data_IF_626527129189
#
_entry.id   IF_626527129189
#
_cell.length_a   1.000
_cell.length_b   1.000
_cell.length_c   1.000
_cell.angle_alpha   90.00
_cell.angle_beta   90.00
_cell.angle_gamma   90.00
#
_symmetry.space_group_name_H-M   'P 1'
#
loop_
_entity.id
_entity.type
_entity.pdbx_description
1 polymer ?
#
# COMPACT_ATOMS: atom_id res chain seq x y z
N UNK A 1 -13.06 18.44 5.75
CA UNK A 1 -12.42 17.32 6.08
C UNK A 1 -10.98 17.71 6.29
N UNK A 2 -10.57 17.42 7.06
CA UNK A 2 -9.09 17.85 7.45
C UNK A 2 -7.93 17.12 6.86
N UNK A 3 -7.43 17.35 5.66
CA UNK A 3 -6.65 16.55 4.83
C UNK A 3 -5.13 16.81 5.34
N UNK A 4 -4.64 15.79 6.59
CA UNK A 4 -3.96 15.58 7.09
C UNK A 4 -2.61 14.89 5.76
N UNK A 5 -1.98 16.24 5.11
CA UNK A 5 -0.94 15.97 4.41
C UNK A 5 -0.09 15.18 4.92
N UNK A 6 1.25 14.57 5.14
CA UNK A 6 1.94 13.69 5.09
C UNK A 6 2.79 13.92 3.55
N UNK A 7 4.04 14.69 3.25
CA UNK A 7 4.29 14.49 2.51
C UNK A 7 5.91 13.74 2.86
N UNK A 8 6.07 13.19 1.70
CA UNK A 8 7.20 11.98 1.75
C UNK A 8 8.95 13.07 1.80
N UNK A 9 9.68 12.39 2.60
CA UNK A 9 10.97 13.37 2.57
C UNK A 9 11.83 12.99 1.00
N UNK A 10 12.92 14.07 1.02
CA UNK A 10 13.28 14.00 -0.37
C UNK A 10 14.31 12.78 -0.72
N UNK A 11 14.80 12.88 0.21
CA UNK A 11 15.92 11.53 0.06
C UNK A 11 15.31 10.09 0.11
N UNK A 12 13.96 9.96 0.75
CA UNK A 12 13.28 8.89 0.24
C UNK A 12 12.20 9.03 -0.77
N UNK A 13 12.06 9.89 -1.29
CA UNK A 13 11.35 10.43 -2.80
C UNK A 13 12.96 9.92 -3.95
N UNK A 14 14.16 10.82 -3.27
CA UNK A 14 15.07 9.91 -4.65
C UNK A 14 15.33 8.04 -4.67
N UNK A 15 15.25 8.27 -3.27
CA UNK A 15 15.69 7.18 -3.17
C UNK A 15 14.42 5.39 -3.58
N UNK A 16 13.36 5.95 -3.66
CA UNK A 16 12.07 5.35 -4.24
C UNK A 16 11.99 5.18 -5.77
N UNK A 17 12.79 6.12 -6.43
CA UNK A 17 12.70 6.13 -7.90
C UNK A 17 13.97 6.09 -8.66
N UNK A 18 14.85 5.66 -7.42
CA UNK A 18 16.28 4.99 -8.40
C UNK A 18 16.15 3.29 -7.94
N UNK A 19 15.68 3.23 -6.81
CA UNK A 19 14.72 1.52 -7.00
C UNK A 19 13.86 1.15 -7.75
N UNK A 20 13.22 2.06 -8.52
CA UNK A 20 11.87 1.68 -9.16
C UNK A 20 12.97 1.30 -10.81
N UNK A 21 13.99 2.54 -10.75
CA UNK A 21 14.65 2.48 -12.22
C UNK A 21 15.86 1.56 -12.37
N UNK A 22 16.11 0.75 -10.85
CA UNK A 22 16.90 -0.41 -11.25
C UNK A 22 16.36 -1.71 -11.69
N UNK A 23 14.79 -1.80 -12.03
CA UNK A 23 14.24 -2.67 -11.80
C UNK A 23 13.13 -2.47 -13.14
N UNK A 24 12.62 -1.22 -13.65
CA UNK A 24 11.76 -0.97 -14.52
C UNK A 24 11.99 0.62 -15.08
N UNK A 25 13.11 0.78 -15.75
CA UNK A 25 13.75 1.74 -15.85
C UNK A 25 12.32 3.06 -16.47
N UNK A 26 12.48 4.20 -15.97
CA UNK A 26 11.09 5.26 -16.01
C UNK A 26 11.12 5.67 -17.43
N UNK A 27 12.17 6.21 -17.64
CA UNK A 27 12.59 6.89 -18.80
C UNK A 27 11.96 5.91 -19.93
N UNK A 28 11.98 4.11 -19.95
CA UNK A 28 11.53 3.28 -20.70
C UNK A 28 9.62 3.64 -21.17
N UNK A 29 9.14 3.78 -20.08
CA UNK A 29 7.72 3.93 -20.41
C UNK A 29 7.10 5.78 -21.33
N UNK A 30 6.15 5.36 -22.04
CA UNK A 30 5.33 6.51 -22.78
C UNK A 30 4.80 7.26 -22.05
N UNK A 31 4.18 7.28 -20.55
CA UNK A 31 3.76 7.79 -19.29
C UNK A 31 4.50 7.35 -18.08
N UNK A 32 4.37 8.55 -17.45
CA UNK A 32 4.48 8.37 -15.83
C UNK A 32 3.52 9.17 -14.82
N UNK A 33 2.98 9.12 -14.08
CA UNK A 33 2.18 9.43 -13.36
C UNK A 33 1.86 9.16 -12.10
N UNK A 34 1.99 11.01 -11.49
CA UNK A 34 2.16 10.62 -9.86
C UNK A 34 0.74 11.11 -9.77
N UNK A 35 -0.33 10.26 -8.66
CA UNK A 35 -1.68 10.60 -9.45
C UNK A 35 -1.90 11.22 -7.79
N UNK A 36 -0.89 11.22 -6.92
CA UNK A 36 -1.59 12.27 -5.56
C UNK A 36 -0.11 13.44 -5.33
N UNK A 37 0.27 14.01 -6.19
CA UNK A 37 1.64 14.44 -6.09
C UNK A 37 1.85 15.41 -4.89
N UNK A 38 1.00 16.23 -4.30
CA UNK A 38 1.28 16.67 -2.79
C UNK A 38 1.84 17.84 -3.30
N UNK A 39 2.96 17.90 -2.26
CA UNK A 39 4.28 18.67 -3.03
C UNK A 39 5.11 18.58 -3.94
N UNK A 40 4.74 17.57 -4.77
CA UNK A 40 6.01 17.03 -6.13
C UNK A 40 7.25 16.46 -5.73
N UNK A 41 7.24 16.31 -3.97
CA UNK A 41 8.75 15.78 -3.89
C UNK A 41 9.20 14.36 -4.61
N UNK A 42 8.23 13.28 -4.64
CA UNK A 42 8.79 12.18 -5.77
C UNK A 42 8.24 12.69 -7.29
N UNK A 43 7.58 13.87 -7.64
CA UNK A 43 7.89 14.19 -8.85
C UNK A 43 8.92 14.13 -9.82
N UNK A 44 9.51 15.61 -8.83
CA UNK A 44 10.55 15.99 -9.21
C UNK A 44 11.96 15.10 -9.73
N UNK A 45 11.74 14.32 -9.37
CA UNK A 45 12.98 12.74 -9.42
C UNK A 45 12.43 11.77 -10.75
N UNK A 46 10.91 12.01 -10.95
CA UNK A 46 10.57 11.27 -11.94
C UNK A 46 11.16 12.08 -13.60
N UNK A 47 10.71 11.02 -14.46
CA UNK A 47 10.83 12.02 -15.83
C UNK A 47 10.71 13.32 -15.93
N UNK A 48 10.74 13.67 -17.40
CA UNK A 48 10.46 15.33 -17.64
C UNK A 48 9.00 15.42 -17.72
N UNK A 49 8.75 13.82 -18.47
CA UNK A 49 7.24 13.91 -19.32
C UNK A 49 6.88 13.41 -18.52
N UNK A 50 7.26 12.83 -17.02
CA UNK A 50 5.87 13.03 -15.55
C UNK A 50 4.47 13.78 -15.31
N UNK A 51 3.48 13.51 -15.57
CA UNK A 51 2.14 14.34 -15.08
C UNK A 51 2.39 13.30 -13.76
N UNK A 52 2.54 15.17 -12.86
CA UNK A 52 1.91 14.47 -11.26
C UNK A 52 0.34 15.64 -11.31
N UNK A 53 -0.23 15.22 -10.51
CA UNK A 53 -1.93 15.25 -10.23
C UNK A 53 -2.39 15.12 -8.79
N UNK A 54 -3.23 16.19 -8.70
CA UNK A 54 -3.71 16.63 -6.75
C UNK A 54 -4.81 16.68 -7.02
N UNK A 55 -6.15 16.53 -6.34
CA UNK A 55 -7.11 16.63 -6.25
C UNK A 55 -7.52 18.30 -5.32
N UNK A 56 -6.31 19.06 -5.04
CA UNK A 56 -5.99 19.85 -4.54
C UNK A 56 -4.97 20.64 -4.19
N UNK A 57 -4.29 20.45 -5.40
CA UNK A 57 -2.65 21.07 -5.44
C UNK A 57 -3.12 22.67 -4.53
N UNK A 58 -1.82 22.17 -3.81
CA UNK A 58 -1.45 24.29 -3.18
C UNK A 58 -0.58 24.72 -3.82
N UNK A 59 -1.48 25.38 -4.32
CA UNK A 59 -0.59 26.68 -5.87
C UNK A 59 -0.21 26.45 -6.95
N UNK A 60 -0.44 25.96 -8.25
CA UNK A 60 0.45 25.58 -9.10
C UNK A 60 2.18 25.44 -9.14
N UNK A 61 2.12 24.52 -8.24
CA UNK A 61 3.62 24.02 -8.25
C UNK A 61 3.73 23.53 -9.59
N UNK A 62 4.94 24.08 -10.38
CA UNK A 62 5.99 24.10 -11.28
C UNK A 62 7.13 23.35 -11.02
N UNK A 63 7.45 22.52 -10.92
CA UNK A 63 8.99 21.84 -10.53
C UNK A 63 10.03 21.66 -11.96
N UNK A 64 10.28 22.56 -12.00
CA UNK A 64 10.77 23.08 -13.56
C UNK A 64 9.97 23.07 -14.31
N UNK A 65 10.00 22.02 -15.46
CA UNK A 65 9.09 21.95 -16.54
C UNK A 65 7.83 21.43 -16.51
N UNK A 66 7.98 20.62 -14.88
CA UNK A 66 6.94 19.75 -14.49
C UNK A 66 5.65 20.73 -13.89
N UNK A 67 4.15 20.25 -14.29
CA UNK A 67 3.21 20.88 -13.15
C UNK A 67 2.15 20.01 -12.76
N UNK A 68 1.68 20.06 -11.50
CA UNK A 68 0.61 19.24 -10.74
C UNK A 68 -0.53 19.86 -11.21
N UNK A 69 -1.05 18.93 -11.96
CA UNK A 69 -2.49 19.04 -12.43
C UNK A 69 -3.82 19.00 -11.05
N UNK A 70 -4.82 19.83 -11.31
CA UNK A 70 -5.99 19.70 -10.39
C UNK A 70 -6.72 18.33 -11.46
N UNK A 71 -6.66 17.53 -10.31
CA UNK A 71 -7.62 16.13 -10.77
C UNK A 71 -7.77 15.12 -9.96
N UNK A 72 -9.23 14.66 -9.77
CA UNK A 72 -9.40 13.59 -8.94
C UNK A 72 -8.89 12.37 -9.62
N UNK A 73 -7.81 11.59 -8.74
CA UNK A 73 -7.36 10.47 -9.89
C UNK A 73 -8.02 9.16 -10.32
N UNK A 74 -9.48 9.39 -9.46
CA UNK A 74 -10.25 8.33 -9.46
C UNK A 74 -11.75 8.61 -10.76
N UNK A 75 -10.95 9.47 -11.51
CA UNK A 75 -11.75 10.28 -12.63
C UNK A 75 -11.09 10.35 -13.61
N UNK A 76 -9.84 10.26 -12.98
CA UNK A 76 -8.64 10.20 -14.44
C UNK A 76 -8.98 8.88 -15.60
N UNK A 77 -9.23 9.32 -16.96
CA UNK A 77 -8.99 7.93 -18.03
C UNK A 77 -7.85 8.27 -18.76
N UNK A 78 -7.12 7.31 -18.48
CA UNK A 78 -6.09 7.27 -19.65
C UNK A 78 -6.15 7.69 -20.75
N UNK A 79 -5.25 8.10 -21.52
CA UNK A 79 -5.17 7.57 -23.59
C UNK A 79 -4.93 5.81 -23.99
N UNK A 80 -4.41 5.66 -22.68
CA UNK A 80 -4.07 3.78 -23.23
C UNK A 80 -5.57 3.06 -23.80
N UNK A 81 -5.25 2.37 -24.94
CA UNK A 81 -6.09 1.13 -25.45
C UNK A 81 -5.47 0.23 -25.88
N UNK A 82 -5.29 -1.04 -25.44
CA UNK A 82 -5.26 -1.90 -26.12
C UNK A 82 -4.85 -2.61 -27.88
N UNK A 83 -6.00 -1.75 -28.05
CA UNK A 83 -6.07 -2.08 -29.57
C UNK A 83 -5.22 -1.01 -30.28
N UNK A 84 -5.09 -0.07 -30.19
CA UNK A 84 -5.24 1.08 -30.56
C UNK A 84 -4.21 2.63 -30.15
N UNK A 85 -4.21 2.43 -29.10
CA UNK A 85 -2.84 3.26 -28.21
C UNK A 85 -2.37 2.47 -27.06
N UNK A 86 -1.52 1.37 -27.36
CA UNK A 86 -0.40 0.59 -26.54
C UNK A 86 0.02 1.41 -26.07
N UNK A 87 0.03 2.63 -24.76
CA UNK A 87 1.29 2.81 -24.34
C UNK A 87 1.89 2.43 -23.41
N UNK A 88 2.92 2.27 -22.71
CA UNK A 88 3.42 1.80 -21.02
C UNK A 88 3.32 2.76 -20.54
N UNK A 89 2.57 2.65 -19.60
CA UNK A 89 2.40 3.48 -18.23
C UNK A 89 2.74 2.76 -17.35
N UNK A 90 3.31 3.96 -16.25
CA UNK A 90 3.96 3.39 -14.68
C UNK A 90 3.49 4.53 -14.04
N UNK A 91 2.49 4.42 -12.82
CA UNK A 91 1.71 5.16 -11.55
C UNK A 91 2.61 5.08 -10.72
N UNK A 92 3.38 5.95 -10.53
CA UNK A 92 4.33 6.27 -9.05
C UNK A 92 3.77 7.40 -7.86
N UNK A 93 3.97 6.95 -6.76
CA UNK A 93 3.95 7.81 -6.00
C UNK A 93 3.15 7.17 -4.24
N UNK A 94 2.92 7.97 -3.33
CA UNK A 94 2.42 7.79 -2.10
C UNK A 94 1.22 8.28 -2.04
N UNK A 95 0.34 7.44 -3.12
CA UNK A 95 -1.44 7.75 -2.14
C UNK A 95 -1.82 8.19 -1.23
N UNK A 96 -2.90 8.45 -0.55
CA UNK A 96 -2.96 8.96 0.47
C UNK A 96 -4.09 7.61 1.24
N UNK A 97 -3.86 7.68 2.19
CA UNK A 97 -3.55 5.72 3.25
C UNK A 97 -5.22 5.82 3.14
N UNK A 98 -6.15 7.00 3.44
CA UNK A 98 -7.50 6.74 4.01
C UNK A 98 -7.47 6.52 5.28
N UNK A 99 -8.95 6.47 5.88
CA UNK A 99 -9.45 6.61 8.18
C UNK A 99 -10.11 4.92 7.25
N UNK A 100 -9.59 3.71 8.23
CA UNK A 100 -10.37 2.98 8.72
C UNK A 100 -9.21 1.49 8.53
N UNK A 101 -10.18 0.49 8.73
CA UNK A 101 -9.38 -0.69 9.04
C UNK A 101 -9.06 -1.23 7.33
N UNK A 102 -7.88 -1.59 7.17
CA UNK A 102 -7.10 -1.73 6.29
C UNK A 102 -6.93 -1.03 5.11
N UNK A 103 -6.78 0.33 5.19
CA UNK A 103 -6.70 1.60 4.32
C UNK A 103 -7.20 1.39 3.25
N UNK A 104 -8.53 1.70 2.81
CA UNK A 104 -9.21 1.54 1.45
C UNK A 104 -8.92 2.33 0.47
N UNK A 105 -8.19 3.32 0.74
CA UNK A 105 -8.10 4.41 0.03
C UNK A 105 -7.07 4.00 -0.90
N UNK A 106 -5.46 3.65 -0.33
CA UNK A 106 -4.83 3.26 -1.11
C UNK A 106 -4.87 2.20 -2.07
N UNK A 107 -5.93 0.94 -1.49
CA UNK A 107 -5.85 -0.26 -2.28
C UNK A 107 -6.94 0.12 -3.58
N UNK A 108 -7.63 1.65 -3.47
CA UNK A 108 -8.33 2.22 -4.43
C UNK A 108 -7.25 2.68 -5.53
N UNK A 109 -6.62 3.62 -5.16
CA UNK A 109 -5.37 3.65 -5.96
C UNK A 109 -4.62 2.82 -7.07
N UNK A 110 -4.25 1.71 -6.22
CA UNK A 110 -3.85 0.82 -6.96
C UNK A 110 -4.74 0.31 -7.53
N UNK A 111 -5.83 0.10 -7.52
CA UNK A 111 -6.78 -0.98 -8.43
C UNK A 111 -7.53 -0.32 -9.38
N UNK A 112 -7.66 1.44 -9.37
CA UNK A 112 -7.91 2.35 -10.37
C UNK A 112 -6.55 2.03 -11.52
N UNK A 113 -5.80 2.41 -10.80
CA UNK A 113 -4.25 2.67 -11.90
C UNK A 113 -4.13 1.07 -12.35
N UNK A 114 -4.66 -0.27 -11.71
CA UNK A 114 -4.22 -1.17 -12.61
C UNK A 114 -5.22 -1.62 -13.78
N UNK A 115 -6.23 -0.31 -13.97
CA UNK A 115 -7.01 -0.40 -14.97
C UNK A 115 -6.27 -0.29 -16.69
N UNK A 116 -4.88 1.09 -16.62
CA UNK A 116 -4.27 1.11 -17.27
C UNK A 116 -2.72 0.98 -17.34
N UNK A 117 -2.20 1.01 -16.25
CA UNK A 117 -0.90 0.91 -16.06
C UNK A 117 -0.40 -0.17 -15.88
N UNK A 118 1.09 -0.68 -16.44
CA UNK A 118 1.98 -1.66 -16.65
C UNK A 118 2.68 -1.91 -15.09
N UNK A 119 3.20 -0.45 -14.62
CA UNK A 119 3.75 -0.58 -13.29
C UNK A 119 3.37 0.31 -12.60
N UNK A 120 3.13 -0.07 -11.22
CA UNK A 120 2.89 0.81 -10.36
C UNK A 120 3.68 0.36 -9.09
N UNK A 121 4.13 1.55 -8.74
CA UNK A 121 5.39 1.56 -7.66
C UNK A 121 4.68 3.14 -6.06
N UNK A 122 4.23 1.95 -5.58
CA UNK A 122 3.60 2.65 -4.30
C UNK A 122 4.48 3.03 -2.76
N UNK A 123 4.65 4.31 -2.15
CA UNK A 123 4.49 4.12 -0.76
C UNK A 123 2.98 3.76 0.11
N UNK A 124 3.43 2.89 0.63
CA UNK A 124 2.10 2.22 1.33
C UNK A 124 2.15 2.19 2.80
N UNK A 125 1.11 1.78 3.37
CA UNK A 125 1.09 1.40 5.08
C UNK A 125 1.85 0.04 5.17
N UNK A 126 2.70 0.21 5.96
CA UNK A 126 3.70 -1.42 6.13
C UNK A 126 2.81 -2.25 6.27
N UNK A 127 1.79 -2.48 6.64
CA UNK A 127 1.27 -3.74 6.49
C UNK A 127 0.94 -4.48 5.56
N UNK A 128 1.45 -3.89 4.25
CA UNK A 128 0.93 -3.97 2.66
C UNK A 128 2.42 -5.08 2.29
N UNK A 129 3.61 -4.66 3.47
CA UNK A 129 4.69 -5.65 3.04
C UNK A 129 4.37 -7.21 3.78
N UNK A 130 3.24 -7.53 4.72
CA UNK A 130 3.48 -8.70 5.50
C UNK A 130 2.14 -9.08 5.35
N UNK A 131 0.78 -8.93 5.02
CA UNK A 131 -0.39 -9.12 4.35
C UNK A 131 -1.10 -9.68 3.34
N UNK A 132 -1.28 -10.96 3.29
CA UNK A 132 -1.64 -11.38 2.56
C UNK A 132 -2.96 -10.96 1.93
N UNK A 133 -3.70 -10.57 3.34
CA UNK A 133 -5.48 -10.04 3.25
C UNK A 133 -5.03 -9.13 2.27
N UNK A 134 -4.17 -8.04 2.46
CA UNK A 134 -4.12 -6.80 1.35
C UNK A 134 -3.70 -7.46 0.01
N UNK A 135 -2.73 -8.01 -0.28
CA UNK A 135 -2.36 -8.22 -1.25
C UNK A 135 -3.52 -9.19 -2.22
N UNK A 136 -4.01 -9.88 -1.20
CA UNK A 136 -5.51 -10.68 -2.03
C UNK A 136 -6.48 -9.58 -2.72
N UNK A 137 -6.41 -8.62 -2.43
CA UNK A 137 -7.43 -7.40 -2.46
C UNK A 137 -7.05 -6.35 -3.80
N UNK A 138 -5.45 -6.54 -4.06
CA UNK A 138 -5.24 -5.82 -5.37
C UNK A 138 -5.33 -6.85 -6.55
N UNK A 139 -5.03 -5.84 -7.76
CA UNK A 139 -5.42 -6.84 -9.11
C UNK A 139 -4.93 -7.96 -8.81
N UNK A 140 -5.28 -8.98 -9.57
CA UNK A 140 -4.45 -10.40 -9.85
C UNK A 140 -3.35 -10.27 -10.69
N UNK A 141 -3.56 -9.59 -11.87
CA UNK A 141 -2.86 -9.51 -13.38
C UNK A 141 -0.94 -8.98 -12.68
N UNK A 142 -1.02 -8.28 -11.40
CA UNK A 142 0.33 -7.49 -10.88
C UNK A 142 1.10 -8.91 -10.06
N UNK A 143 2.39 -9.07 -10.38
CA UNK A 143 3.15 -9.43 -9.59
C UNK A 143 3.97 -8.41 -8.55
N UNK A 144 4.41 -8.70 -7.43
CA UNK A 144 5.15 -7.78 -6.38
C UNK A 144 6.64 -7.88 -6.93
N UNK A 145 7.45 -7.04 -7.38
CA UNK A 145 8.92 -7.25 -7.64
C UNK A 145 10.22 -6.94 -6.73
N UNK A 146 9.54 -6.08 -5.91
CA UNK A 146 9.71 -5.71 -4.41
C UNK A 146 9.05 -4.89 -3.37
N UNK A 147 9.75 -5.23 -2.39
CA UNK A 147 9.01 -4.76 -1.07
C UNK A 147 10.21 -4.37 -0.26
N UNK A 148 9.94 -2.94 0.39
CA UNK A 148 11.26 -2.18 1.77
C UNK A 148 10.42 -1.86 2.92
N UNK A 149 10.76 -2.16 3.67
CA UNK A 149 9.88 -1.06 5.14
C UNK A 149 10.66 0.25 4.80
N UNK A 150 10.35 1.39 4.57
CA UNK A 150 10.85 2.53 5.37
C UNK A 150 11.31 2.80 6.60
N UNK A 151 12.37 3.70 7.06
CA UNK A 151 13.23 3.67 8.11
C UNK A 151 12.20 5.00 8.82
N UNK A 152 12.66 5.14 9.77
CA UNK A 152 11.74 6.26 10.64
C UNK A 152 11.77 7.50 9.99
N UNK A 153 10.76 8.37 10.53
CA UNK A 153 10.90 10.18 9.96
C UNK A 153 11.09 9.75 8.28
N UNK A 154 10.35 8.89 7.70
CA UNK A 154 10.38 8.88 6.37
C UNK A 154 9.27 10.07 5.85
N UNK A 155 8.52 11.42 6.91
CA UNK A 155 7.45 12.25 6.22
C UNK A 155 7.90 13.29 6.91
N UNK A 156 7.22 14.17 6.34
CA UNK A 156 6.85 15.58 6.66
C UNK A 156 5.59 16.13 6.77
N UNK A 157 4.90 16.19 8.68
CA UNK A 157 3.98 16.54 8.81
C UNK A 157 4.35 18.70 8.64
N UNK A 158 3.36 19.65 8.42
CA UNK A 158 3.60 20.81 9.27
C UNK A 158 5.45 21.32 9.54
N UNK A 159 6.15 20.69 8.57
CA UNK A 159 7.80 21.29 8.52
C UNK A 159 7.96 20.65 9.81
N UNK A 160 7.97 19.41 10.01
CA UNK A 160 8.66 18.55 10.99
C UNK A 160 8.54 17.13 11.04
N UNK A 161 9.81 16.78 10.96
CA UNK A 161 9.68 15.12 10.62
C UNK A 161 8.92 14.12 11.42
N UNK A 162 8.00 13.27 10.68
CA UNK A 162 7.22 12.59 11.31
C UNK A 162 7.10 10.88 11.44
N UNK A 163 7.01 10.15 12.08
CA UNK A 163 7.18 8.67 11.96
C UNK A 163 5.79 8.17 11.68
N UNK A 164 5.34 7.39 10.33
CA UNK A 164 4.41 6.54 9.76
C UNK A 164 4.97 5.56 9.09
N UNK A 165 4.64 4.39 10.01
CA UNK A 165 5.13 2.93 9.22
C UNK A 165 4.89 2.74 7.97
N UNK A 166 5.59 2.77 6.70
CA UNK A 166 5.18 2.61 5.61
C UNK A 166 6.55 1.19 4.84
N UNK A 167 6.02 0.68 3.64
CA UNK A 167 6.65 -0.07 3.07
C UNK A 167 6.76 1.06 1.66
N UNK A 168 7.89 1.31 0.64
CA UNK A 168 7.89 1.29 -0.77
C UNK A 168 7.79 -0.22 -1.66
N UNK A 169 7.02 0.04 -2.49
CA UNK A 169 6.54 -1.23 -3.51
C UNK A 169 6.39 -1.22 -4.98
N UNK A 170 6.76 -2.25 -5.40
CA UNK A 170 6.82 -2.23 -7.12
C UNK A 170 6.33 -2.98 -7.82
N UNK A 171 5.33 -3.08 -8.29
CA UNK A 171 4.44 -4.24 -8.99
C UNK A 171 4.12 -4.01 -10.26
N UNK A 172 4.59 -5.20 -10.82
CA UNK A 172 4.13 -5.49 -12.16
C UNK A 172 3.22 -5.91 -13.06
N UNK A 173 3.05 -6.08 -14.18
CA UNK A 173 2.21 -7.15 -15.16
C UNK A 173 2.93 -8.52 -16.04
N UNK A 174 4.00 -7.73 -16.18
CA UNK A 174 5.32 -8.29 -16.83
C UNK A 174 6.16 -8.61 -15.48
N UNK A 175 6.61 -10.27 -15.51
CA UNK A 175 7.68 -10.50 -14.88
C UNK A 175 9.11 -9.59 -14.52
N UNK A 176 9.43 -9.34 -13.74
CA UNK A 176 10.56 -8.88 -13.05
C UNK A 176 11.50 -9.80 -12.61
N UNK A 177 11.14 -10.85 -12.41
CA UNK A 177 11.98 -11.79 -11.92
C UNK A 177 11.16 -12.33 -10.05
N UNK A 178 11.51 -12.45 -9.15
CA UNK A 178 11.22 -13.41 -8.43
C UNK A 178 10.06 -12.87 -7.97
N UNK A 179 8.66 -13.32 -7.82
CA UNK A 179 7.42 -12.35 -7.49
C UNK A 179 7.67 -12.50 -6.06
N UNK A 180 7.44 -11.39 -5.17
CA UNK A 180 7.11 -11.54 -3.81
C UNK A 180 5.93 -11.46 -3.35
N UNK A 181 4.85 -11.81 -4.13
CA UNK A 181 2.85 -11.67 -4.13
C UNK A 181 2.87 -12.10 -2.82
N UNK A 182 2.50 -12.25 -1.78
CA UNK A 182 1.59 -12.88 -0.71
C UNK A 182 0.38 -13.75 -0.98
N UNK A 183 0.31 -14.74 -1.76
CA UNK A 183 -1.19 -15.19 -2.38
C UNK A 183 -1.61 -16.41 -0.99
N UNK A 184 -0.51 -17.11 -0.49
CA UNK A 184 -0.89 -18.51 0.34
C UNK A 184 -1.62 -17.62 1.76
N UNK A 185 -2.97 -18.08 1.79
CA UNK A 185 -3.80 -18.20 3.35
C UNK A 185 -2.35 -18.51 4.38
N UNK A 186 -2.33 -18.19 5.38
CA UNK A 186 -1.82 -18.81 6.08
C UNK A 186 -2.85 -19.61 7.12
N UNK A 187 -1.88 -20.93 7.58
CA UNK A 187 -2.92 -21.97 7.81
C UNK A 187 -3.33 -21.48 9.04
N UNK A 188 -4.14 -21.68 9.38
CA UNK A 188 -4.92 -21.28 11.14
C UNK A 188 -5.48 -22.57 11.60
N UNK A 189 -4.93 -23.52 11.25
CA UNK A 189 -4.74 -24.77 12.06
C UNK A 189 -3.65 -25.53 12.54
N UNK A 190 -3.97 -26.52 13.46
CA UNK A 190 -2.65 -26.54 13.83
C UNK A 190 -2.24 -28.29 14.58
N UNK A 191 -1.95 -29.00 14.15
CA UNK A 191 -1.70 -30.42 14.91
C UNK A 191 -2.46 -30.58 16.30
N UNK A 192 -1.22 -30.63 16.81
CA UNK A 192 -1.34 -30.15 18.58
C UNK A 192 -2.43 -28.90 19.24
N UNK A 193 -2.85 -27.96 18.33
CA UNK A 193 -3.52 -26.97 19.13
C UNK A 193 -4.74 -26.53 18.39
N UNK A 194 -5.84 -26.62 18.71
CA UNK A 194 -7.24 -26.01 18.29
C UNK A 194 -6.94 -23.77 18.70
N UNK A 195 -7.18 -23.12 17.84
CA UNK A 195 -6.83 -21.96 17.70
C UNK A 195 -8.06 -21.16 17.14
N UNK A 196 -8.45 -20.28 18.13
CA UNK A 196 -10.17 -19.77 18.23
C UNK A 196 -10.03 -18.18 18.40
N UNK A 197 -10.01 -17.46 17.26
CA UNK A 197 -9.96 -15.85 17.36
C UNK A 197 -11.41 -15.65 18.23
N UNK A 198 -11.01 -14.42 19.62
CA UNK A 198 -12.67 -14.31 19.89
C UNK A 198 -13.13 -13.36 19.35
N UNK A 199 -12.44 -12.38 18.54
CA UNK A 199 -13.04 -11.27 17.70
C UNK A 199 -13.96 -11.54 16.43
N UNK A 200 -15.60 -11.54 16.65
CA UNK A 200 -16.61 -11.63 15.80
C UNK A 200 -16.74 -12.32 14.62
N UNK A 201 -17.75 -12.93 14.38
CA UNK A 201 -18.24 -13.62 13.40
C UNK A 201 -17.92 -14.96 12.93
N UNK A 202 -17.62 -16.00 13.48
CA UNK A 202 -16.94 -17.26 13.16
C UNK A 202 -18.25 -18.17 13.73
N UNK A 203 -18.99 -18.93 13.68
CA UNK A 203 -20.22 -19.92 13.47
C UNK A 203 -19.86 -21.12 14.33
N UNK A 204 -18.33 -20.96 15.24
CA UNK A 204 -18.09 -21.63 16.41
C UNK A 204 -18.26 -21.21 17.42
N UNK A 205 -18.34 -19.67 17.51
CA UNK A 205 -18.64 -18.70 18.74
C UNK A 205 -19.75 -19.08 19.98
N UNK A 206 -20.31 -19.63 19.24
CA UNK A 206 -21.63 -19.34 20.86
C UNK A 206 -20.78 -20.74 21.50
N UNK A 207 -20.70 -22.12 20.79
CA UNK A 207 -19.71 -23.08 21.28
C UNK A 207 -18.87 -23.04 22.25
N UNK A 208 -17.61 -21.92 21.43
CA UNK A 208 -16.48 -21.62 22.59
C UNK A 208 -16.99 -20.73 23.25
N UNK A 209 -17.20 -20.30 23.67
CA UNK A 209 -18.06 -19.22 24.76
C UNK A 209 -18.57 -20.28 25.81
N UNK A 210 -19.55 -20.95 25.12
CA UNK A 210 -20.12 -22.30 26.31
C UNK A 210 -18.82 -22.94 27.38
N UNK A 211 -17.99 -23.78 26.43
CA UNK A 211 -16.51 -23.78 26.67
C UNK A 211 -16.01 -23.38 27.86
N UNK A 212 -15.70 -22.20 27.15
CA UNK A 212 -14.76 -21.38 28.18
C UNK A 212 -15.79 -20.88 29.56
N UNK A 213 -17.02 -20.65 29.35
CA UNK A 213 -17.27 -20.48 31.08
C UNK A 213 -17.89 -22.14 31.92
N UNK A 214 -18.09 -23.06 31.20
CA UNK A 214 -17.47 -24.25 32.03
C UNK A 214 -16.50 -24.86 32.25
N UNK A 215 -15.04 -23.51 31.53
CA UNK A 215 -13.98 -24.22 32.12
C UNK A 215 -13.10 -25.65 31.06
N UNK A 216 -13.87 -26.08 30.15
CA UNK A 216 -13.63 -26.94 29.30
C UNK A 216 -12.85 -26.66 28.43
N UNK A 217 -12.06 -27.97 27.71
CA UNK A 217 -11.12 -27.63 26.40
C UNK A 217 -10.39 -27.10 26.81
N UNK A 218 -9.80 -25.68 26.94
CA UNK A 218 -9.39 -24.74 26.46
C UNK A 218 -8.25 -24.48 27.48
N UNK A 219 -6.75 -24.47 27.34
CA UNK A 219 -6.25 -24.42 28.45
C UNK A 219 -5.12 -23.45 28.74
N UNK A 220 -4.93 -22.51 27.91
CA UNK A 220 -4.18 -21.14 27.69
C UNK A 220 -4.77 -20.55 26.87
N UNK A 221 -4.64 -19.27 27.24
CA UNK A 221 -4.69 -17.79 26.23
C UNK A 221 -3.64 -17.35 25.70
N UNK A 222 -4.32 -16.25 24.20
CA UNK A 222 -3.15 -15.42 23.94
C UNK A 222 -3.50 -14.14 24.39
N UNK A 223 -3.17 -12.91 24.27
CA UNK A 223 -3.34 -11.89 24.76
C UNK A 223 -2.72 -10.93 23.99
N UNK A 224 -3.52 -9.74 23.29
CA UNK A 224 -2.71 -8.89 22.85
C UNK A 224 -2.76 -7.40 23.44
N UNK A 225 -2.00 -6.84 23.92
CA UNK A 225 -1.76 -5.65 24.95
C UNK A 225 -0.47 -4.55 24.54
N UNK A 226 0.01 -4.85 23.26
CA UNK A 226 0.71 -3.86 22.75
C UNK A 226 1.99 -5.08 22.26
N UNK A 227 1.91 -6.13 23.10
CA UNK A 227 2.92 -7.13 23.20
C UNK A 227 1.74 -8.88 23.11
N UNK A 228 2.21 -9.71 22.32
CA UNK A 228 1.69 -10.67 22.93
C UNK A 228 2.44 -11.44 23.47
N UNK A 229 1.11 -12.20 24.65
CA UNK A 229 1.76 -12.61 26.24
C UNK A 229 0.63 -14.29 26.18
N UNK A 230 1.04 -14.88 26.73
CA UNK A 230 0.59 -16.08 27.03
C UNK A 230 -0.47 -15.41 28.82
N UNK A 231 -1.55 -15.96 28.58
CA UNK A 231 -2.15 -15.48 29.75
C UNK A 231 -3.05 -16.64 30.09
N UNK A 232 -3.57 -16.92 31.67
CA UNK A 232 -4.13 -17.97 32.04
C UNK A 232 -5.59 -18.11 31.11
N UNK A 233 -6.64 -19.15 30.77
CA UNK A 233 -8.00 -18.88 30.50
C UNK A 233 -8.72 -18.29 31.24
N UNK A 234 -8.74 -17.83 32.61
CA UNK A 234 -9.74 -17.47 33.67
C UNK A 234 -9.38 -15.71 33.17
N UNK A 235 -8.12 -15.41 32.50
CA UNK A 235 -7.46 -13.91 32.14
C UNK A 235 -8.15 -13.58 30.90
N UNK A 236 -9.35 -14.14 29.82
CA UNK A 236 -9.66 -13.91 29.01
C UNK A 236 -10.83 -13.75 28.67
#
# INVERSE_FOLDING_TARGET
>A
MNLDKFYTRLDIAKTFVDRINDLCPLNEYDMVIEPSAGSGNILQYLPDHAIGMDIKPTDLVRLGQKQILLQDFFKYESPYHPLTNPIKIAVVGNPPFGTGYMNPLAKGFFNHASIFAHTIAFIVPAKYHSSWKVHKQLNSDFGLYFSELLPKDSFVKNGKPHDVNCCMQIWSKVSLGNDLRITNIPSTTHEDFDIFLTCDNVARRPIVREQLEKKEYWKFGLKYWGKIGVCEIDDI
#
